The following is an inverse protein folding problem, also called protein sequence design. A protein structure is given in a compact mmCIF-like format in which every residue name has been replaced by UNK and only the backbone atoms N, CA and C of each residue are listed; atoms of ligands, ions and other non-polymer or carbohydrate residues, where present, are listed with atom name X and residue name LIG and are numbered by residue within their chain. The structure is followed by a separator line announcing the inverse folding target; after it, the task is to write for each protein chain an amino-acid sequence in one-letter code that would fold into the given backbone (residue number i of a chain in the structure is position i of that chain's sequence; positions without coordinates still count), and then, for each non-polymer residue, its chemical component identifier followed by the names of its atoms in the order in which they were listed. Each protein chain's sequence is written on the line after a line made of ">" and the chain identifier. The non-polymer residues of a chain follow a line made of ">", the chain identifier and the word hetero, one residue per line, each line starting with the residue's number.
data_IF_995996594972
#
_entry.id   IF_995996594972
#
_cell.length_a   1.000
_cell.length_b   1.000
_cell.length_c   1.000
_cell.angle_alpha   90.00
_cell.angle_beta   90.00
_cell.angle_gamma   90.00
#
_symmetry.space_group_name_H-M   'P 1'
#
loop_
_entity.id
_entity.type
_entity.pdbx_description
1 polymer ?
#
# COMPACT_ATOMS: atom_id res chain seq x y z
N UNK A 1 11.56 25.55 -15.54
CA UNK A 1 11.02 24.28 -16.25
C UNK A 1 10.93 23.29 -15.11
N UNK A 2 9.61 23.27 -13.82
CA UNK A 2 9.77 22.46 -12.78
C UNK A 2 8.35 22.38 -12.65
N UNK A 3 7.87 21.64 -13.37
CA UNK A 3 6.21 21.61 -13.49
C UNK A 3 5.85 20.41 -12.00
N UNK A 4 6.44 20.65 -10.65
CA UNK A 4 6.34 19.48 -9.82
C UNK A 4 4.44 19.50 -9.33
N UNK A 5 4.06 19.21 -10.00
CA UNK A 5 2.60 19.24 -9.57
C UNK A 5 2.67 18.33 -8.20
N UNK A 6 1.72 18.88 -7.28
CA UNK A 6 1.44 18.29 -6.21
C UNK A 6 1.26 16.76 -5.61
N UNK A 7 2.93 15.97 -5.66
CA UNK A 7 2.52 14.69 -5.88
C UNK A 7 3.52 13.90 -6.82
N UNK A 8 4.21 14.72 -7.46
CA UNK A 8 5.26 14.27 -8.74
C UNK A 8 6.66 14.16 -8.27
N UNK A 9 7.18 13.07 -8.36
CA UNK A 9 8.50 12.96 -7.66
C UNK A 9 9.40 13.43 -8.78
N UNK A 10 10.72 14.37 -8.65
CA UNK A 10 11.62 14.72 -9.53
C UNK A 10 12.36 13.52 -9.66
N UNK A 11 12.56 13.54 -11.35
CA UNK A 11 12.61 12.90 -11.84
C UNK A 11 14.37 11.88 -11.59
N UNK A 12 14.69 12.52 -10.95
CA UNK A 12 16.04 11.50 -10.08
C UNK A 12 15.40 10.82 -9.15
N UNK A 13 14.63 11.59 -8.35
CA UNK A 13 14.16 10.54 -7.45
C UNK A 13 13.36 9.30 -7.88
N UNK A 14 12.79 9.83 -8.28
CA UNK A 14 11.72 8.60 -9.22
C UNK A 14 12.63 7.27 -9.82
N UNK A 15 13.63 7.82 -10.49
CA UNK A 15 14.93 6.85 -11.15
C UNK A 15 15.50 5.82 -10.13
N UNK A 16 15.59 6.48 -8.95
CA UNK A 16 16.16 5.70 -7.82
C UNK A 16 15.00 5.17 -7.07
N UNK A 17 14.31 5.44 -6.90
CA UNK A 17 13.08 4.67 -6.49
C UNK A 17 12.65 3.33 -7.70
N UNK A 18 12.62 3.91 -8.66
CA UNK A 18 12.50 2.63 -9.75
C UNK A 18 13.06 1.51 -10.15
N UNK A 19 15.10 2.37 -9.91
CA UNK A 19 15.98 1.14 -9.39
C UNK A 19 15.92 0.13 -8.16
N UNK A 20 15.42 0.79 -7.39
CA UNK A 20 15.23 -0.27 -5.89
C UNK A 20 14.36 -0.50 -6.01
N UNK A 21 13.10 -0.39 -6.05
CA UNK A 21 11.99 -0.83 -6.06
C UNK A 21 11.46 -1.78 -7.08
N UNK A 22 11.66 -1.08 -8.82
CA UNK A 22 11.97 -2.12 -9.54
C UNK A 22 11.69 -3.66 -9.76
N UNK A 23 12.94 -4.11 -8.89
CA UNK A 23 13.24 -5.40 -8.62
C UNK A 23 12.09 -6.20 -7.63
N UNK A 24 11.69 -5.54 -6.58
CA UNK A 24 10.74 -5.56 -6.15
C UNK A 24 9.02 -6.01 -6.81
N UNK A 25 8.67 -5.43 -7.85
CA UNK A 25 7.79 -5.53 -8.34
C UNK A 25 7.87 -6.60 -9.69
N UNK A 26 9.15 -7.03 -10.27
CA UNK A 26 9.30 -7.85 -11.26
C UNK A 26 9.55 -9.05 -10.61
N UNK A 27 10.30 -9.36 -9.14
CA UNK A 27 10.10 -10.63 -8.68
C UNK A 27 9.10 -11.04 -7.68
N UNK A 28 8.35 -10.48 -7.92
CA UNK A 28 6.90 -10.75 -7.51
C UNK A 28 5.32 -11.38 -7.71
N UNK A 29 5.27 -12.58 -7.86
CA UNK A 29 4.21 -13.61 -8.16
C UNK A 29 3.28 -13.30 -8.05
N UNK A 30 2.98 -12.92 -6.52
CA UNK A 30 1.37 -12.58 -6.26
C UNK A 30 1.75 -11.18 -5.65
N UNK A 31 0.35 -11.01 -5.55
CA UNK A 31 -0.12 -9.37 -4.60
C UNK A 31 0.16 -9.89 -3.39
N UNK A 32 0.45 -10.72 -2.44
CA UNK A 32 0.74 -10.88 -1.25
C UNK A 32 1.91 -10.74 -0.87
N UNK A 33 3.06 -11.46 -1.74
CA UNK A 33 4.44 -11.21 -2.00
C UNK A 33 4.94 -9.73 -2.40
N UNK A 34 3.94 -9.19 -2.98
CA UNK A 34 4.51 -7.80 -3.33
C UNK A 34 4.10 -6.82 -2.31
N UNK A 35 3.02 -6.96 -1.37
CA UNK A 35 2.89 -6.34 -0.40
C UNK A 35 3.87 -6.82 0.90
N UNK A 36 4.19 -7.98 1.01
CA UNK A 36 4.78 -8.77 2.08
C UNK A 36 6.55 -7.76 2.33
N UNK A 37 6.69 -8.14 0.53
CA UNK A 37 8.21 -7.18 0.27
C UNK A 37 8.18 -5.62 0.83
N UNK A 38 7.04 -5.36 0.37
CA UNK A 38 7.02 -3.81 0.42
C UNK A 38 7.25 -3.10 1.80
N UNK A 39 6.32 -3.82 2.76
CA UNK A 39 6.21 -4.00 3.92
C UNK A 39 7.13 -3.69 5.00
N UNK A 40 7.93 -4.89 4.46
CA UNK A 40 9.11 -5.04 5.22
C UNK A 40 10.72 -4.06 4.84
N UNK A 41 10.09 -3.30 3.80
CA UNK A 41 10.37 -1.36 3.58
C UNK A 41 10.64 -0.53 4.34
N UNK A 42 8.88 -1.14 4.86
CA UNK A 42 8.50 0.07 5.27
C UNK A 42 7.38 1.13 3.96
N UNK A 43 6.88 0.18 3.12
CA UNK A 43 6.09 1.11 2.05
C UNK A 43 4.70 -0.15 2.11
N UNK A 44 3.65 0.49 1.84
CA UNK A 44 2.19 -0.29 1.86
C UNK A 44 1.84 0.34 -0.29
N UNK A 45 0.96 0.03 -0.49
CA UNK A 45 0.07 -0.14 -1.69
C UNK A 45 -1.39 0.22 -1.29
N UNK A 46 -1.88 1.55 -2.28
CA UNK A 46 -2.98 1.95 -2.17
C UNK A 46 -3.60 1.88 -3.43
N UNK A 47 -5.00 2.17 -3.82
CA UNK A 47 -5.50 2.72 -4.44
C UNK A 47 -5.95 3.56 -4.40
N UNK A 48 -6.24 4.65 -5.13
CA UNK A 48 -7.08 5.98 -5.06
C UNK A 48 -7.42 6.64 -6.41
N UNK A 49 -8.53 6.59 -6.97
CA UNK A 49 -9.04 6.76 -8.31
C UNK A 49 -8.69 6.19 -9.38
N UNK A 50 -8.79 4.98 -8.79
CA UNK A 50 -7.90 3.97 -10.16
C UNK A 50 -6.66 3.61 -10.54
N UNK A 51 -6.16 4.26 -9.41
CA UNK A 51 -4.71 4.39 -9.66
C UNK A 51 -3.70 4.09 -8.27
N UNK A 52 -2.60 3.55 -8.97
CA UNK A 52 -1.86 2.94 -7.51
C UNK A 52 -0.78 3.84 -6.82
N UNK A 53 -0.57 3.77 -5.51
CA UNK A 53 -0.18 4.71 -5.36
C UNK A 53 0.32 3.84 -4.55
N UNK A 54 2.11 3.98 -4.19
CA UNK A 54 2.53 3.72 -2.85
C UNK A 54 2.37 4.87 -1.56
N UNK A 55 1.89 3.93 -0.57
CA UNK A 55 2.22 4.75 0.75
C UNK A 55 3.07 4.17 1.22
N UNK A 56 3.80 5.46 2.46
CA UNK A 56 4.49 4.71 3.40
C UNK A 56 3.86 4.06 5.01
N UNK A 57 4.32 2.80 5.42
CA UNK A 57 3.51 2.15 6.65
C UNK A 57 3.33 3.22 7.56
N UNK A 58 4.42 3.92 7.79
CA UNK A 58 4.48 4.19 9.24
C UNK A 58 3.53 5.68 9.64
N UNK A 59 3.45 6.08 8.18
CA UNK A 59 2.30 7.60 8.31
C UNK A 59 1.09 7.29 7.46
N UNK A 60 0.92 6.55 6.52
CA UNK A 60 -0.21 6.25 5.54
C UNK A 60 -0.10 6.85 4.51
N UNK A 61 0.74 7.82 4.57
CA UNK A 61 1.21 9.14 3.76
C UNK A 61 1.89 8.72 2.26
N UNK A 62 0.64 9.32 1.19
CA UNK A 62 0.68 8.74 -0.29
C UNK A 62 2.59 9.48 -0.35
N UNK A 63 2.84 8.36 -1.05
CA UNK A 63 4.45 8.28 -1.84
C UNK A 63 4.73 8.94 -2.93
N UNK A 64 4.11 8.33 -3.64
CA UNK A 64 4.31 7.99 -4.95
C UNK A 64 3.43 7.19 -6.20
N UNK A 65 3.31 7.80 -7.04
CA UNK A 65 1.93 6.99 -7.82
C UNK A 65 2.55 5.58 -8.33
N UNK A 66 2.62 4.60 -8.50
CA UNK A 66 2.89 3.18 -9.15
C UNK A 66 3.48 3.36 -10.50
N UNK A 67 2.76 4.51 -11.43
CA UNK A 67 3.47 4.82 -12.75
C UNK A 67 4.84 5.37 -12.82
N UNK A 68 5.15 6.22 -12.00
CA UNK A 68 6.26 6.38 -12.02
C UNK A 68 7.47 5.79 -11.68
N UNK A 69 7.16 4.23 -11.28
CA UNK A 69 8.11 3.79 -11.01
C UNK A 69 7.69 2.54 -12.51
N UNK A 70 7.34 2.78 -12.91
CA UNK A 70 7.41 2.30 -14.82
C UNK A 70 6.48 1.00 -14.56
N UNK A 71 5.86 0.97 -13.26
CA UNK A 71 4.63 0.19 -13.24
C UNK A 71 3.07 1.06 -13.01
N UNK A 72 2.14 -0.23 -13.95
CA UNK A 72 0.95 0.46 -13.52
C UNK A 72 0.17 -0.45 -12.62
N UNK A 73 -1.20 -0.28 -12.49
CA UNK A 73 -2.18 -1.30 -11.78
C UNK A 73 -2.63 -2.59 -12.69
N UNK A 74 -2.89 -1.91 -14.08
CA UNK A 74 -3.26 -2.84 -14.93
C UNK A 74 -2.17 -3.90 -15.30
N UNK A 75 -0.71 -3.24 -15.66
CA UNK A 75 0.44 -4.29 -15.31
C UNK A 75 0.54 -5.21 -14.96
N UNK A 76 0.11 -4.83 -13.08
CA UNK A 76 0.39 -5.98 -12.23
C UNK A 76 -0.66 -6.72 -12.02
N UNK A 77 -1.63 -6.13 -12.40
CA UNK A 77 -3.10 -7.24 -12.60
C UNK A 77 -3.00 -7.99 -13.78
N UNK A 78 -2.47 -8.33 -14.54
CA UNK A 78 -2.20 -8.26 -15.99
C UNK A 78 -1.08 -9.76 -15.35
N UNK A 79 -0.24 -9.52 -14.64
CA UNK A 79 0.77 -10.49 -14.43
C UNK A 79 0.58 -11.31 -13.09
N UNK A 80 0.01 -10.88 -12.06
CA UNK A 80 -0.34 -11.01 -10.86
C UNK A 80 -1.72 -11.52 -10.67
N UNK A 81 -2.62 -11.43 -11.84
CA UNK A 81 -3.83 -11.85 -11.24
C UNK A 81 -4.67 -10.73 -10.44
N UNK A 82 -6.02 -10.90 -10.03
CA UNK A 82 -7.13 -10.31 -9.47
C UNK A 82 -6.34 -9.48 -8.29
N UNK A 83 -5.97 -8.19 -7.79
CA UNK A 83 -5.79 -7.83 -6.37
C UNK A 83 -6.58 -8.00 -5.72
N UNK A 84 -6.85 -8.38 -4.17
CA UNK A 84 -7.64 -8.22 -3.00
C UNK A 84 -7.73 -6.86 -2.75
N UNK A 85 -8.54 -6.20 -2.53
CA UNK A 85 -8.49 -4.69 -2.26
C UNK A 85 -9.48 -4.85 -0.44
N UNK A 86 -9.44 -4.24 0.19
CA UNK A 86 -10.38 -3.71 0.97
C UNK A 86 -10.64 -2.26 1.00
N UNK A 87 -11.66 -2.00 0.65
CA UNK A 87 -12.67 -0.61 0.75
C UNK A 87 -12.00 0.47 1.63
N UNK A 88 -11.60 1.41 1.67
CA UNK A 88 -11.85 2.10 3.28
C UNK A 88 -12.81 2.80 2.81
N UNK A 89 -14.13 2.55 4.34
CA UNK A 89 -15.15 3.46 4.74
C UNK A 89 -14.52 4.87 4.66
N UNK A 90 -13.52 5.40 5.67
CA UNK A 90 -12.97 6.54 5.83
C UNK A 90 -12.94 7.27 4.62
N UNK A 91 -12.64 7.01 3.18
CA UNK A 91 -12.23 7.75 2.75
C UNK A 91 -12.66 7.14 0.86
N UNK A 92 -13.81 8.03 0.06
CA UNK A 92 -14.18 7.37 -1.06
C UNK A 92 -12.94 7.28 -2.09
N UNK A 93 -13.69 6.03 -2.68
CA UNK A 93 -12.70 5.61 -4.02
C UNK A 93 -10.71 5.34 -3.20
N UNK A 94 -11.06 5.21 -2.01
CA UNK A 94 -9.90 4.25 -1.15
C UNK A 94 -9.90 3.26 -1.40
N UNK A 95 -8.79 2.19 -1.62
CA UNK A 95 -8.62 0.84 -1.44
C UNK A 95 -7.09 -0.11 -0.64
N UNK A 96 -7.06 -0.38 -0.25
CA UNK A 96 -6.22 -1.17 0.46
C UNK A 96 -5.43 -2.45 0.21
N UNK A 97 -4.86 -2.77 -0.33
CA UNK A 97 -4.33 -4.12 -0.58
C UNK A 97 -3.96 -4.76 0.52
N UNK A 98 -4.85 -5.68 0.51
CA UNK A 98 -5.02 -6.75 2.14
C UNK A 98 -3.92 -8.08 1.43
N UNK A 99 -3.19 -8.18 2.03
CA UNK A 99 -2.57 -9.26 1.87
C UNK A 99 -3.60 -10.28 1.88
N UNK A 100 -3.35 -11.64 2.09
CA UNK A 100 -4.06 -12.72 3.08
C UNK A 100 -3.67 -12.34 4.36
N UNK A 101 -4.50 -12.33 5.15
CA UNK A 101 -4.48 -12.15 6.66
C UNK A 101 -3.80 -13.36 6.71
N UNK A 102 -2.34 -13.40 6.75
CA UNK A 102 -1.71 -14.78 7.88
C UNK A 102 -3.08 -14.68 8.82
N UNK A 103 -3.21 -16.13 9.16
CA UNK A 103 -4.85 -16.54 10.18
C UNK A 103 -4.53 -15.46 11.54
N UNK A 104 -5.38 -14.72 11.49
CA UNK A 104 -4.98 -13.60 12.95
C UNK A 104 -5.26 -13.95 13.88
N UNK A 105 -4.33 -15.13 14.43
CA UNK A 105 -5.05 -15.35 16.10
C UNK A 105 -5.39 -14.24 16.77
N UNK A 106 -6.77 -14.15 17.34
CA UNK A 106 -7.64 -12.77 17.17
C UNK A 106 -6.66 -12.19 18.42
N UNK A 107 -6.86 -11.16 18.29
CA UNK A 107 -6.50 -9.53 19.31
C UNK A 107 -7.87 -10.45 20.29
N UNK A 108 -7.09 -10.81 21.53
CA UNK A 108 -7.76 -10.92 22.69
C UNK A 108 -8.62 -9.65 23.02
N UNK A 109 -10.12 -9.27 22.98
CA UNK A 109 -10.76 -8.34 23.06
C UNK A 109 -9.97 -7.60 24.57
N UNK A 110 -10.52 -6.57 24.38
CA UNK A 110 -10.22 -5.52 25.82
C UNK A 110 -11.37 -5.75 26.53
N UNK A 111 -10.97 -6.48 27.74
CA UNK A 111 -11.94 -6.79 28.67
C UNK A 111 -12.74 -5.88 29.16
N UNK A 112 -13.70 -5.37 29.25
CA UNK A 112 -14.15 -4.13 29.93
C UNK A 112 -14.26 -4.65 31.85
N UNK A 113 -12.69 -3.20 32.01
CA UNK A 113 -12.70 -3.29 33.45
C UNK A 113 -14.15 -2.78 33.88
N UNK A 114 -14.06 -4.00 34.60
CA UNK A 114 -15.74 -3.88 35.45
C UNK A 114 -15.20 -2.81 36.92
N UNK A 115 -15.53 -1.83 36.83
CA UNK A 115 -15.78 -0.22 37.23
C UNK A 115 -17.30 -0.16 37.56
N UNK A 116 -18.05 -0.77 38.40
CA UNK A 116 -19.22 -0.83 38.94
C UNK A 116 -18.57 -0.84 40.77
N UNK A 117 -18.78 0.21 41.39
CA UNK A 117 -18.73 0.44 43.23
C UNK A 117 -19.97 1.31 42.97
N UNK A 118 -21.01 1.00 43.57
CA UNK A 118 -22.12 1.89 44.05
C UNK A 118 -21.81 2.01 45.65
N UNK A 119 -21.89 2.80 45.99
CA UNK A 119 -22.53 3.63 47.84
C UNK A 119 -23.54 2.92 48.15
#
# INVERSE_FOLDING_TARGET
>A
MTDTGPGDLDCETAALYRAWLGPLFEGATDWDSLTARLGAHGYGLAIREGRLYLTRCETGRRFAPARMLGTSLRDLSARLGRPRLRARLDRPAAAEFVARPAPSVAQPAPTPNAGFTPC
#
